data_IF_514772078232
#
_entry.id   IF_514772078232
#
_cell.length_a   1.000
_cell.length_b   1.000
_cell.length_c   1.000
_cell.angle_alpha   90.00
_cell.angle_beta   90.00
_cell.angle_gamma   90.00
#
_symmetry.space_group_name_H-M   'P 1'
#
loop_
_entity.id
_entity.type
_entity.pdbx_description
1 polymer ?
#
# COMPACT_ATOMS: atom_id res chain seq x y z
N UNK A 1 33.35 18.05 1.48
CA UNK A 1 32.15 16.72 1.33
C UNK A 1 31.65 16.44 2.55
N UNK A 2 31.59 16.58 4.34
CA UNK A 2 31.16 15.41 4.94
C UNK A 2 29.38 16.01 5.48
N UNK A 3 29.98 17.43 5.10
CA UNK A 3 28.63 18.53 5.54
C UNK A 3 27.52 18.47 4.51
N UNK A 4 27.49 17.71 3.66
CA UNK A 4 26.82 17.57 2.66
C UNK A 4 26.23 16.36 2.67
N UNK A 5 26.50 15.53 3.37
CA UNK A 5 25.68 13.90 3.97
C UNK A 5 24.96 14.28 5.44
N UNK A 6 25.22 15.58 5.78
CA UNK A 6 24.36 15.68 7.21
C UNK A 6 23.04 16.40 6.83
N UNK A 7 23.25 17.23 5.92
CA UNK A 7 21.57 17.41 4.99
C UNK A 7 20.99 16.92 4.25
N UNK A 8 21.48 15.78 3.54
CA UNK A 8 20.74 14.70 3.24
C UNK A 8 19.55 14.05 3.50
N UNK A 9 19.47 13.79 4.71
CA UNK A 9 18.02 13.32 5.27
C UNK A 9 17.41 14.39 5.07
N UNK A 10 17.49 15.56 5.41
CA UNK A 10 16.32 16.52 5.50
C UNK A 10 16.01 16.87 4.01
N UNK A 11 16.79 16.56 3.65
CA UNK A 11 16.55 16.91 1.78
C UNK A 11 15.51 15.52 1.57
N UNK A 12 15.71 14.60 1.56
CA UNK A 12 15.46 13.32 1.82
C UNK A 12 13.95 13.39 2.35
N UNK A 13 13.61 14.07 3.53
CA UNK A 13 12.55 14.23 4.36
C UNK A 13 11.31 15.01 3.72
N UNK A 14 12.27 16.40 2.66
CA UNK A 14 11.17 16.98 2.24
C UNK A 14 10.65 16.53 0.44
N UNK A 15 11.43 15.79 -0.28
CA UNK A 15 11.23 15.47 -1.01
C UNK A 15 10.36 14.47 -1.16
N UNK A 16 9.91 13.43 0.19
CA UNK A 16 9.38 12.15 0.15
C UNK A 16 7.51 12.61 -0.14
N UNK A 17 7.26 12.10 -0.83
CA UNK A 17 5.77 12.00 -0.60
C UNK A 17 5.04 11.32 0.17
N UNK A 18 4.23 12.36 1.30
CA UNK A 18 3.20 11.97 1.71
C UNK A 18 2.76 10.42 2.02
N UNK A 19 3.05 9.86 1.85
CA UNK A 19 2.30 8.60 1.82
C UNK A 19 1.17 7.92 2.55
N UNK A 20 -0.02 8.26 2.34
CA UNK A 20 -0.68 8.15 3.04
C UNK A 20 -1.20 6.34 3.15
N UNK A 21 -1.16 5.61 4.32
CA UNK A 21 -1.26 4.82 4.35
C UNK A 21 -2.60 4.62 4.57
N UNK A 22 -3.84 4.95 3.71
CA UNK A 22 -5.10 4.27 3.66
C UNK A 22 -5.29 3.45 3.27
N UNK A 23 -6.16 2.62 4.42
CA UNK A 23 -6.69 1.49 3.99
C UNK A 23 -7.65 1.65 2.89
N UNK A 24 -7.82 0.63 1.76
CA UNK A 24 -8.46 0.86 0.53
C UNK A 24 -9.83 0.94 1.18
N UNK A 25 -10.71 0.99 0.51
CA UNK A 25 -12.15 1.18 0.86
C UNK A 25 -12.83 -0.45 1.34
N UNK A 26 -12.40 -0.72 2.51
CA UNK A 26 -12.69 -2.19 2.26
C UNK A 26 -14.06 -2.53 3.25
N UNK A 27 -15.22 -2.73 2.55
CA UNK A 27 -16.31 -2.76 3.34
C UNK A 27 -17.01 -4.16 3.69
N UNK A 28 -17.52 -4.37 4.54
CA UNK A 28 -17.82 -5.59 5.34
C UNK A 28 -19.42 -5.55 5.58
N UNK A 29 -20.29 -6.36 4.45
CA UNK A 29 -21.72 -6.60 4.96
C UNK A 29 -22.04 -7.99 5.93
N UNK A 30 -22.64 -7.92 6.81
CA UNK A 30 -22.92 -9.50 7.41
C UNK A 30 -23.89 -10.59 6.70
N UNK A 31 -23.76 -11.44 6.65
CA UNK A 31 -24.86 -12.48 5.79
C UNK A 31 -25.54 -13.24 7.09
N UNK A 32 -26.80 -13.70 6.63
CA UNK A 32 -27.32 -14.81 7.28
C UNK A 32 -27.19 -15.91 7.38
N UNK A 33 -26.90 -16.32 8.94
CA UNK A 33 -26.36 -17.36 9.08
C UNK A 33 -24.89 -17.12 9.91
N UNK A 34 -24.75 -15.91 10.16
CA UNK A 34 -23.29 -14.74 11.17
C UNK A 34 -22.25 -15.60 10.04
N UNK A 35 -22.15 -14.98 8.63
CA UNK A 35 -21.12 -15.07 7.83
C UNK A 35 -20.76 -13.49 7.68
N UNK A 36 -19.80 -13.67 6.67
CA UNK A 36 -19.75 -11.68 6.63
C UNK A 36 -19.14 -11.48 5.26
N UNK A 37 -19.37 -11.31 4.27
CA UNK A 37 -19.03 -10.63 2.94
C UNK A 37 -18.08 -9.50 2.59
N UNK A 38 -16.98 -9.51 1.96
CA UNK A 38 -16.23 -8.50 2.09
C UNK A 38 -16.03 -7.63 0.96
N UNK A 39 -15.94 -6.69 0.58
CA UNK A 39 -15.70 -6.13 -1.17
C UNK A 39 -14.41 -5.31 -0.53
N UNK A 40 -13.56 -5.38 -1.76
CA UNK A 40 -12.39 -4.11 -2.19
C UNK A 40 -12.17 -3.83 -3.44
N UNK A 41 -11.73 -2.87 -3.61
CA UNK A 41 -11.62 -2.44 -5.13
C UNK A 41 -11.04 -3.43 -5.88
N UNK A 42 -11.38 -3.17 -7.50
CA UNK A 42 -10.87 -3.83 -7.95
C UNK A 42 -9.34 -3.05 -8.40
N UNK A 43 -9.19 -1.61 -8.75
CA UNK A 43 -8.13 -1.30 -8.62
C UNK A 43 -7.17 -2.02 -7.54
N UNK A 44 -7.02 -1.83 -6.58
CA UNK A 44 -6.64 -2.49 -5.66
C UNK A 44 -5.80 -4.24 -5.25
N UNK A 45 -7.13 -5.11 -6.18
CA UNK A 45 -6.80 -6.31 -6.88
C UNK A 45 -5.89 -6.35 -7.29
N UNK A 46 -5.87 -5.92 -8.62
CA UNK A 46 -5.48 -5.16 -9.83
C UNK A 46 -3.54 -5.11 -9.26
N UNK A 47 -3.24 -4.26 -9.01
CA UNK A 47 -2.45 -3.73 -7.85
C UNK A 47 -1.40 -4.57 -7.22
N UNK A 48 -2.06 -5.44 -6.25
CA UNK A 48 -1.59 -6.14 -5.57
C UNK A 48 -1.13 -7.50 -6.44
N UNK A 49 -2.11 -7.56 -7.18
CA UNK A 49 -1.40 -9.54 -7.95
C UNK A 49 -0.20 -8.78 -8.58
N UNK A 50 -0.36 -7.25 -9.34
CA UNK A 50 1.04 -7.43 -10.09
C UNK A 50 2.37 -7.08 -9.25
N UNK A 51 1.87 -6.78 -7.54
CA UNK A 51 2.96 -6.53 -6.77
C UNK A 51 3.52 -8.22 -6.81
N UNK A 52 2.60 -9.26 -6.79
CA UNK A 52 3.20 -10.51 -6.75
C UNK A 52 3.75 -10.77 -8.06
N UNK A 53 3.46 -10.30 -8.89
CA UNK A 53 3.99 -10.83 -10.43
C UNK A 53 5.55 -9.96 -9.89
N UNK A 54 5.27 -8.41 -9.93
CA UNK A 54 6.62 -8.39 -9.53
C UNK A 54 7.69 -8.41 -8.77
N UNK A 55 7.19 -9.01 -6.92
CA UNK A 55 8.06 -10.06 -6.05
C UNK A 55 8.89 -11.38 -6.90
N UNK A 56 8.39 -11.25 -7.97
CA UNK A 56 8.72 -13.07 -8.78
C UNK A 56 8.23 -14.45 -7.50
N UNK A 57 7.33 -14.02 -6.93
CA UNK A 57 6.53 -15.12 -6.01
C UNK A 57 5.80 -16.29 -7.08
N UNK A 58 6.27 -17.00 -7.95
CA UNK A 58 5.53 -17.67 -8.43
C UNK A 58 5.93 -18.82 -8.97
N UNK A 59 6.97 -19.47 -7.51
CA UNK A 59 7.61 -20.60 -7.13
C UNK A 59 7.90 -20.68 -5.45
#
# INVERSE_FOLDING_TARGET
MRRLLSVAPVLLWLITPLAFAQLPGITSQPLPGGGQSWSLPVQTLVFITSLTFYSGNFY
#
